data_IF_650179961042
#
_entry.id   IF_650179961042
#
_cell.length_a   1.000
_cell.length_b   1.000
_cell.length_c   1.000
_cell.angle_alpha   90.00
_cell.angle_beta   90.00
_cell.angle_gamma   90.00
#
_symmetry.space_group_name_H-M   'P 1'
#
loop_
_entity.id
_entity.type
_entity.pdbx_description
1 polymer ?
#
# COMPACT_ATOMS: atom_id res chain seq x y z
N UNK A 1 6.47 1.35 -24.16
CA UNK A 1 7.67 1.71 -22.70
C UNK A 1 8.13 2.60 -21.98
N UNK A 2 7.90 3.13 -20.46
CA UNK A 2 6.99 2.29 -19.52
C UNK A 2 6.93 3.57 -18.23
N UNK A 3 5.51 4.33 -18.62
CA UNK A 3 5.26 5.20 -17.54
C UNK A 3 4.85 5.21 -16.38
N UNK A 4 5.53 4.74 -15.47
CA UNK A 4 5.62 4.04 -14.26
C UNK A 4 6.60 3.63 -13.38
N UNK A 5 8.37 4.66 -13.37
CA UNK A 5 8.94 4.49 -12.44
C UNK A 5 8.64 5.27 -10.68
N UNK A 6 9.21 5.28 -10.18
CA UNK A 6 8.90 5.53 -8.50
C UNK A 6 8.89 7.13 -8.85
N UNK A 7 10.09 7.38 -9.21
CA UNK A 7 10.44 9.38 -9.56
C UNK A 7 9.26 9.32 -10.59
N UNK A 8 8.55 8.93 -11.68
CA UNK A 8 7.26 9.75 -12.05
C UNK A 8 6.13 9.56 -11.31
N UNK A 9 5.75 8.92 -10.64
CA UNK A 9 4.47 8.38 -9.51
C UNK A 9 4.79 9.57 -8.95
N UNK A 10 6.06 9.80 -8.17
CA UNK A 10 6.40 10.19 -6.95
C UNK A 10 6.23 11.85 -7.44
N UNK A 11 6.35 12.27 -8.37
CA UNK A 11 6.40 13.84 -9.29
C UNK A 11 4.95 13.95 -9.86
N UNK A 12 4.50 13.23 -9.96
CA UNK A 12 2.53 12.88 -10.41
C UNK A 12 2.26 13.13 -9.01
N UNK A 13 2.26 13.09 -7.76
CA UNK A 13 1.93 13.08 -6.21
C UNK A 13 2.22 14.43 -5.80
N UNK A 14 3.57 14.64 -5.98
CA UNK A 14 4.21 15.93 -5.75
C UNK A 14 3.22 16.96 -6.17
N UNK A 15 3.18 17.26 -7.90
CA UNK A 15 2.19 18.35 -8.38
C UNK A 15 1.23 18.20 -7.86
N UNK A 16 0.30 17.06 -7.87
CA UNK A 16 -1.07 17.33 -7.55
C UNK A 16 -1.21 17.89 -6.06
N UNK A 17 -0.06 17.33 -5.24
CA UNK A 17 -0.83 17.57 -4.06
C UNK A 17 0.00 18.90 -3.01
N UNK A 18 0.71 19.76 -3.95
CA UNK A 18 1.54 20.66 -3.91
C UNK A 18 2.49 20.54 -2.72
N UNK A 19 3.17 19.20 -3.03
CA UNK A 19 3.86 19.17 -1.65
C UNK A 19 5.51 18.16 -2.44
N UNK A 20 6.71 18.40 -1.75
CA UNK A 20 7.55 18.19 -1.71
C UNK A 20 8.11 16.56 -1.32
N UNK A 21 6.84 15.67 -1.66
CA UNK A 21 7.46 14.10 -0.70
C UNK A 21 8.97 13.75 -1.04
N UNK A 22 9.62 13.41 -0.40
CA UNK A 22 10.64 12.92 -0.65
C UNK A 22 10.99 10.89 -1.26
N UNK A 23 11.64 10.70 -2.07
CA UNK A 23 12.12 9.35 -2.30
C UNK A 23 12.64 8.79 -0.64
N UNK A 24 13.46 9.58 0.44
CA UNK A 24 13.20 9.06 1.29
C UNK A 24 12.26 9.79 2.30
N UNK A 25 11.11 10.03 1.91
CA UNK A 25 10.23 9.80 2.82
C UNK A 25 9.65 8.98 2.97
N UNK A 26 9.14 8.28 1.52
CA UNK A 26 8.69 7.12 1.02
C UNK A 26 9.13 6.12 1.71
N UNK A 27 10.99 5.78 1.57
CA UNK A 27 11.40 4.37 2.06
C UNK A 27 11.09 4.55 3.38
N UNK A 28 11.19 5.74 4.64
CA UNK A 28 11.03 5.53 5.71
C UNK A 28 9.22 4.75 6.54
N UNK A 29 8.55 5.22 5.41
CA UNK A 29 7.08 4.49 6.11
C UNK A 29 7.07 3.31 5.18
N UNK A 30 7.79 2.75 3.71
CA UNK A 30 7.95 1.48 3.40
C UNK A 30 8.81 0.65 3.78
N UNK A 31 10.02 0.85 5.21
CA UNK A 31 10.47 0.07 5.66
C UNK A 31 10.09 -0.14 7.29
N UNK A 32 8.64 0.64 7.60
CA UNK A 32 7.70 -0.05 8.51
C UNK A 32 6.50 -0.99 8.34
N UNK A 33 6.68 -1.28 6.70
CA UNK A 33 5.69 -1.65 6.76
C UNK A 33 5.74 -3.66 6.76
N UNK A 34 5.14 -4.25 7.47
CA UNK A 34 4.91 -5.71 7.72
C UNK A 34 4.45 -6.69 6.88
N UNK A 35 4.45 -7.77 6.87
CA UNK A 35 3.03 -8.75 6.42
C UNK A 35 1.70 -8.72 6.91
N UNK A 36 2.13 -8.71 8.66
CA UNK A 36 1.17 -8.16 9.39
C UNK A 36 0.07 -7.22 9.26
N UNK A 37 1.30 -5.92 8.75
CA UNK A 37 0.88 -4.41 8.66
C UNK A 37 -0.64 -5.00 7.45
N UNK A 38 -0.31 -5.43 6.49
CA UNK A 38 -1.30 -5.77 5.35
C UNK A 38 -2.53 -6.65 5.38
N UNK A 39 -2.36 -7.66 6.86
CA UNK A 39 -3.42 -8.75 7.05
C UNK A 39 -3.88 -7.85 8.24
N UNK A 40 -3.70 -7.46 9.11
CA UNK A 40 -4.79 -6.31 9.90
C UNK A 40 -4.71 -4.81 9.15
N UNK A 41 -6.28 -5.22 9.92
CA UNK A 41 -7.39 -3.93 8.98
C UNK A 41 -7.01 -2.65 9.82
N UNK A 42 -6.66 -2.65 11.38
CA UNK A 42 -6.35 -1.40 11.92
C UNK A 42 -5.03 -0.72 12.09
N UNK A 43 -4.43 -1.90 11.57
CA UNK A 43 -2.83 -1.39 11.10
C UNK A 43 -2.70 -0.73 9.75
N UNK A 44 -3.37 -1.24 8.71
CA UNK A 44 -3.42 -0.84 7.24
C UNK A 44 -4.29 0.52 7.45
N UNK A 45 -5.26 0.83 8.64
CA UNK A 45 -6.01 1.77 8.50
C UNK A 45 -4.86 3.15 8.95
N UNK A 46 -4.18 2.74 10.29
CA UNK A 46 -2.93 3.31 10.90
C UNK A 46 -2.13 3.80 9.66
N UNK A 47 -1.66 3.10 8.72
CA UNK A 47 -0.81 3.60 7.50
C UNK A 47 -1.54 4.12 6.21
N UNK A 48 -2.05 4.02 6.16
CA UNK A 48 -3.20 4.97 5.02
C UNK A 48 -3.07 6.29 5.75
N UNK A 49 -3.69 6.53 7.07
CA UNK A 49 -3.80 7.57 7.67
C UNK A 49 -2.42 8.79 7.51
N UNK A 50 -1.20 7.94 7.93
CA UNK A 50 0.11 8.23 8.15
C UNK A 50 0.45 8.82 6.92
N UNK A 51 0.31 8.16 5.80
CA UNK A 51 0.76 8.31 4.13
C UNK A 51 -0.25 9.85 3.93
N UNK A 52 -1.52 9.60 4.31
CA UNK A 52 -2.26 10.41 3.96
C UNK A 52 -1.71 11.88 4.79
N UNK A 53 -1.41 11.84 5.95
CA UNK A 53 -0.82 13.15 6.39
C UNK A 53 0.18 13.52 6.10
N UNK A 54 1.25 12.62 5.68
CA UNK A 54 2.42 13.08 4.93
C UNK A 54 2.09 13.79 3.36
N UNK A 55 0.97 13.40 2.88
CA UNK A 55 0.50 14.44 1.87
C UNK A 55 -0.28 15.52 1.65
N UNK A 56 -0.76 15.61 3.32
CA UNK A 56 -1.52 16.58 3.29
C UNK A 56 -3.07 16.25 2.68
N UNK A 57 -3.50 15.34 2.40
CA UNK A 57 -4.78 14.96 2.33
C UNK A 57 -5.39 13.97 3.01
N UNK A 58 -6.95 15.25 2.66
CA UNK A 58 -7.50 14.11 3.94
C UNK A 58 -8.53 13.10 2.84
N UNK A 59 -8.97 12.19 3.54
CA UNK A 59 -8.98 10.99 3.41
C UNK A 59 -10.52 10.65 4.46
N UNK A 60 -11.46 10.64 3.50
CA UNK A 60 -12.93 10.30 3.91
C UNK A 60 -12.87 8.45 5.00
N UNK A 61 -13.72 8.61 5.45
CA UNK A 61 -14.10 7.26 6.06
C UNK A 61 -14.28 6.02 5.34
N UNK A 62 -15.05 6.54 4.10
CA UNK A 62 -15.41 5.63 3.13
C UNK A 62 -14.27 5.53 1.96
N UNK A 63 -13.22 6.97 1.67
CA UNK A 63 -11.70 6.05 0.49
C UNK A 63 -11.36 5.33 1.77
N UNK A 64 -10.91 5.46 3.11
CA UNK A 64 -10.15 4.55 3.89
C UNK A 64 -10.38 3.23 4.01
N UNK A 65 -12.09 3.28 3.69
CA UNK A 65 -12.28 1.82 3.83
C UNK A 65 -12.31 0.73 2.53
N UNK A 66 -12.49 1.93 1.39
CA UNK A 66 -12.40 1.74 -0.09
C UNK A 66 -11.06 0.88 -0.31
N UNK A 67 -9.50 1.74 0.14
CA UNK A 67 -8.04 1.42 0.18
C UNK A 67 -7.76 0.00 0.82
N UNK A 68 -8.80 0.49 1.98
CA UNK A 68 -8.25 -1.08 3.10
C UNK A 68 -8.57 -2.03 2.01
N UNK A 69 -9.98 -2.09 1.60
CA UNK A 69 -10.49 -2.99 0.93
C UNK A 69 -9.43 -3.58 -0.28
N UNK A 70 -9.21 -2.95 -0.81
CA UNK A 70 -8.57 -3.24 -2.16
C UNK A 70 -7.11 -3.58 -1.79
N UNK A 71 -6.49 -2.90 -0.96
CA UNK A 71 -5.41 -3.68 -0.33
C UNK A 71 -5.52 -5.20 0.09
N UNK A 72 -6.59 -5.41 1.14
CA UNK A 72 -6.75 -6.64 1.34
C UNK A 72 -7.00 -7.75 0.14
N UNK A 73 -7.77 -7.35 -0.84
CA UNK A 73 -7.93 -7.75 -1.79
C UNK A 73 -7.01 -8.36 -2.90
N UNK A 74 -6.06 -7.04 -2.96
CA UNK A 74 -4.84 -7.27 -3.98
C UNK A 74 -3.70 -8.53 -3.19
N UNK A 75 -4.05 -8.35 -1.78
CA UNK A 75 -3.54 -9.48 -0.71
C UNK A 75 -3.68 -10.91 -1.26
N UNK A 76 -3.22 -11.26 -2.69
CA UNK A 76 -2.79 -12.37 -3.00
C UNK A 76 -3.44 -13.58 -2.75
N UNK A 77 -4.88 -14.35 -3.03
CA UNK A 77 -5.86 -14.85 -2.41
C UNK A 77 -5.33 -15.93 -1.92
N UNK A 78 -5.51 -16.07 -0.75
CA UNK A 78 -4.87 -17.33 0.04
C UNK A 78 -5.26 -18.70 -0.35
N UNK A 79 -6.48 -18.70 -1.13
CA UNK A 79 -6.48 -20.14 -2.10
C UNK A 79 -5.31 -20.60 -2.89
N UNK A 80 -4.65 -19.42 -3.41
CA UNK A 80 -3.53 -19.92 -4.63
C UNK A 80 -1.89 -20.19 -3.47
N UNK A 81 -2.24 -19.85 -2.45
CA UNK A 81 -0.91 -20.03 -1.99
C UNK A 81 -1.79 -21.64 -1.12
N UNK A 82 -2.69 -21.76 -0.65
CA UNK A 82 -2.90 -23.35 -0.37
C UNK A 82 -2.90 -24.45 -1.58
N UNK A 83 -3.46 -24.23 -2.35
CA UNK A 83 -2.81 -24.70 -4.01
C UNK A 83 -1.56 -25.22 -4.34
N UNK A 84 -0.75 -23.73 -4.01
CA UNK A 84 0.86 -24.22 -3.89
C UNK A 84 1.27 -25.08 -3.14
N UNK A 85 0.76 -25.17 -1.91
CA UNK A 85 1.69 -26.11 -0.46
C UNK A 85 0.79 -27.40 -0.89
N UNK A 86 -0.10 -27.12 -1.32
CA UNK A 86 -0.60 -28.99 -1.56
C UNK A 86 -0.20 -29.26 -2.89
N UNK A 87 0.58 -29.01 -3.65
CA UNK A 87 1.29 -29.13 -5.44
C UNK A 87 2.62 -29.85 -4.92
N UNK A 88 3.33 -28.92 -3.62
CA UNK A 88 4.35 -29.42 -2.73
C UNK A 88 4.55 -30.55 -2.06
N UNK A 89 3.57 -30.76 -0.97
CA UNK A 89 2.96 -31.89 -0.77
C UNK A 89 2.90 -33.10 -1.06
N UNK A 90 2.47 -33.27 -2.58
CA UNK A 90 2.16 -34.21 -3.41
C UNK A 90 3.45 -34.49 -3.89
N UNK A 91 4.68 -33.82 -3.64
CA UNK A 91 5.72 -34.41 -4.64
C UNK A 91 6.52 -35.19 -3.69
#
# INVERSE_FOLDING_TARGET
MGKNSPKDILSAVNKKTGKNITENQVKKLASGVTPDTMQSEEELRKLVKQVASMAKVPVSEQTMNDIVKAVKSSGMSMGNLETLMKMMIKK
#
